data_IF_454793889166
#
_entry.id   IF_454793889166
#
_cell.length_a   1.000
_cell.length_b   1.000
_cell.length_c   1.000
_cell.angle_alpha   90.00
_cell.angle_beta   90.00
_cell.angle_gamma   90.00
#
_symmetry.space_group_name_H-M   'P 1'
#
loop_
_entity.id
_entity.type
_entity.pdbx_description
1 polymer ?
#
# COMPACT_ATOMS: atom_id res chain seq x y z
N UNK A 1 -52.62 19.74 60.20
CA UNK A 1 -51.83 18.62 59.83
C UNK A 1 -51.34 19.03 58.30
N UNK A 2 -50.16 19.68 58.05
CA UNK A 2 -49.32 20.22 56.78
C UNK A 2 -48.47 18.73 56.44
N UNK A 3 -48.43 18.11 55.39
CA UNK A 3 -47.79 17.07 55.17
C UNK A 3 -47.27 17.48 53.72
N UNK A 4 -45.45 17.95 54.29
CA UNK A 4 -44.36 18.19 53.45
C UNK A 4 -44.47 16.90 51.95
N UNK A 5 -44.49 17.65 50.98
CA UNK A 5 -44.00 16.24 50.07
C UNK A 5 -42.39 16.82 49.65
N UNK A 6 -41.41 15.77 50.38
CA UNK A 6 -40.21 15.71 49.68
C UNK A 6 -39.75 15.55 47.83
N UNK A 7 -39.40 16.34 47.30
CA UNK A 7 -39.52 16.08 46.13
C UNK A 7 -37.91 15.76 46.04
N UNK A 8 -37.48 14.41 45.73
CA UNK A 8 -35.83 14.06 45.16
C UNK A 8 -35.45 14.60 43.96
N UNK A 9 -34.74 15.13 43.59
CA UNK A 9 -34.28 15.48 42.49
C UNK A 9 -33.02 14.55 42.20
N UNK A 10 -33.55 13.45 41.20
CA UNK A 10 -32.76 12.73 40.99
C UNK A 10 -31.31 13.55 40.29
N UNK A 11 -30.29 13.52 40.13
CA UNK A 11 -29.29 13.78 39.71
C UNK A 11 -29.35 12.98 38.32
N UNK A 12 -29.20 13.16 36.77
CA UNK A 12 -29.45 12.69 35.72
C UNK A 12 -28.05 13.20 35.49
N UNK A 13 -26.82 11.81 35.98
CA UNK A 13 -25.11 12.05 35.67
C UNK A 13 -24.96 12.22 34.00
N UNK A 14 -24.58 13.29 33.34
CA UNK A 14 -24.28 12.95 32.04
C UNK A 14 -23.30 12.11 32.16
N UNK A 15 -23.71 11.20 31.30
CA UNK A 15 -22.49 10.16 30.78
C UNK A 15 -21.77 10.54 30.06
N UNK A 16 -20.45 10.86 30.18
CA UNK A 16 -19.61 11.50 29.65
C UNK A 16 -19.06 10.63 28.31
N UNK A 17 -19.58 11.65 27.20
CA UNK A 17 -18.78 11.09 25.69
C UNK A 17 -17.77 10.55 25.68
N UNK A 18 -17.44 9.30 25.12
CA UNK A 18 -16.65 8.48 25.26
C UNK A 18 -15.75 9.34 24.54
N UNK A 19 -13.79 9.05 25.10
CA UNK A 19 -12.96 10.06 24.09
C UNK A 19 -12.65 9.22 22.84
N UNK A 20 -12.78 9.75 21.94
CA UNK A 20 -13.31 9.28 20.78
C UNK A 20 -11.82 8.40 20.18
N UNK A 21 -12.31 8.01 19.36
CA UNK A 21 -10.89 6.70 19.00
C UNK A 21 -9.79 7.32 18.21
N UNK A 22 -8.19 7.15 19.11
CA UNK A 22 -7.17 7.16 18.72
C UNK A 22 -6.47 6.43 18.03
N UNK A 23 -5.37 6.06 16.87
CA UNK A 23 -4.65 5.28 16.66
C UNK A 23 -3.54 4.70 18.19
N UNK A 24 -3.43 3.80 18.18
CA UNK A 24 -2.01 3.67 19.20
C UNK A 24 -0.79 3.20 18.32
N UNK A 25 0.15 3.96 18.86
CA UNK A 25 2.13 3.51 18.43
C UNK A 25 2.52 3.33 19.76
N UNK A 26 3.25 2.12 19.80
CA UNK A 26 4.39 2.37 20.73
C UNK A 26 5.74 2.80 20.37
N UNK A 27 6.25 3.62 21.36
CA UNK A 27 7.16 5.02 21.37
C UNK A 27 7.89 4.51 20.06
N UNK A 28 8.36 3.19 19.85
CA UNK A 28 9.66 3.46 19.04
C UNK A 28 9.08 3.71 17.20
N UNK A 29 7.92 3.50 17.42
CA UNK A 29 7.41 3.30 15.91
C UNK A 29 6.75 4.82 15.87
N UNK A 30 6.19 5.32 16.85
CA UNK A 30 5.75 6.68 16.89
C UNK A 30 6.74 7.89 16.68
N UNK A 31 8.33 7.53 16.94
CA UNK A 31 8.95 7.92 16.68
C UNK A 31 9.88 7.99 15.27
N UNK A 32 9.53 7.21 14.61
CA UNK A 32 10.14 6.66 12.95
C UNK A 32 9.82 7.67 12.34
N UNK A 33 11.05 7.97 11.37
CA UNK A 33 11.30 9.11 10.68
C UNK A 33 10.18 8.66 9.29
N UNK A 34 10.00 9.64 8.57
CA UNK A 34 9.14 9.50 7.27
C UNK A 34 10.02 8.59 6.34
N UNK A 35 9.49 7.28 5.88
CA UNK A 35 10.32 6.29 4.86
C UNK A 35 9.67 6.45 3.54
N UNK A 36 10.70 6.47 2.60
CA UNK A 36 10.49 6.84 1.09
C UNK A 36 11.13 6.17 0.21
N UNK A 37 10.88 5.14 -0.87
CA UNK A 37 11.18 4.17 -1.57
C UNK A 37 10.79 4.16 -2.96
N UNK A 38 10.83 2.71 -3.15
CA UNK A 38 10.14 1.72 -4.19
C UNK A 38 9.53 0.54 -4.50
N UNK A 39 8.77 0.16 -5.10
CA UNK A 39 8.00 -1.14 -5.07
C UNK A 39 9.51 -2.07 -6.23
N UNK A 40 9.91 -3.06 -5.40
CA UNK A 40 11.12 -3.59 -5.50
C UNK A 40 10.07 -4.94 -6.84
N UNK A 41 10.43 -5.38 -8.16
CA UNK A 41 10.11 -5.83 -8.43
C UNK A 41 9.84 -7.22 -8.50
N UNK A 42 8.97 -8.11 -8.67
CA UNK A 42 8.89 -9.47 -8.30
C UNK A 42 9.92 -10.66 -9.01
N UNK A 43 10.51 -10.19 -9.81
CA UNK A 43 11.47 -11.04 -10.89
C UNK A 43 12.80 -11.00 -10.46
N UNK A 44 13.34 -9.66 -9.67
CA UNK A 44 14.54 -9.63 -9.42
C UNK A 44 14.89 -9.00 -8.12
N UNK A 45 16.06 -9.83 -7.58
CA UNK A 45 16.19 -9.25 -5.90
C UNK A 45 17.99 -9.41 -5.82
N UNK A 46 18.83 -8.34 -6.48
CA UNK A 46 20.26 -8.30 -6.48
C UNK A 46 20.68 -7.75 -5.64
N UNK A 47 21.86 -7.53 -5.39
CA UNK A 47 22.39 -6.48 -4.97
C UNK A 47 22.64 -5.31 -5.65
N UNK A 48 22.58 -4.96 -6.80
CA UNK A 48 22.67 -3.68 -7.67
C UNK A 48 21.75 -2.84 -7.78
N UNK A 49 20.27 -4.07 -7.21
CA UNK A 49 19.51 -3.13 -7.06
C UNK A 49 19.11 -2.52 -5.80
N UNK A 50 18.87 -2.87 -4.65
CA UNK A 50 19.27 -2.30 -3.46
C UNK A 50 20.33 -0.74 -3.56
N UNK A 51 21.62 -1.55 -4.30
CA UNK A 51 22.78 -0.30 -3.80
C UNK A 51 22.10 1.04 -4.99
N UNK A 52 21.78 0.68 -6.07
CA UNK A 52 20.49 1.94 -6.76
C UNK A 52 19.70 2.25 -6.09
N UNK A 53 19.12 1.48 -5.28
CA UNK A 53 17.76 2.34 -4.68
C UNK A 53 18.57 3.30 -3.92
N UNK A 54 19.23 2.79 -3.36
CA UNK A 54 20.18 3.31 -1.98
C UNK A 54 21.10 4.98 -2.58
N UNK A 55 21.63 4.67 -3.71
CA UNK A 55 22.09 5.45 -4.74
C UNK A 55 21.00 6.54 -4.98
N UNK A 56 19.88 6.03 -4.87
CA UNK A 56 18.47 7.62 -5.32
C UNK A 56 18.15 7.86 -4.08
N UNK A 57 18.36 7.14 -2.70
CA UNK A 57 17.70 7.81 -1.77
C UNK A 57 17.10 7.08 -0.66
N UNK A 58 16.68 5.89 -1.07
CA UNK A 58 15.54 5.34 -0.95
C UNK A 58 15.76 4.16 0.81
N UNK A 59 14.88 4.53 1.57
CA UNK A 59 15.09 4.08 3.08
C UNK A 59 14.06 3.30 3.16
N UNK A 60 13.47 2.34 2.49
CA UNK A 60 12.31 1.34 2.06
C UNK A 60 12.25 1.03 1.19
N UNK A 61 11.94 -0.43 0.96
CA UNK A 61 11.50 -0.98 -0.59
C UNK A 61 10.25 -1.92 -0.10
N UNK A 62 9.39 -1.47 -1.04
CA UNK A 62 8.10 -2.64 -0.81
C UNK A 62 8.00 -3.78 -1.62
N UNK A 63 8.11 -4.93 -0.70
CA UNK A 63 9.17 -6.59 -1.26
C UNK A 63 7.45 -7.18 -1.34
N UNK A 64 7.33 -7.20 -2.85
CA UNK A 64 5.86 -8.46 -3.49
C UNK A 64 6.23 -9.61 -3.18
N UNK A 65 5.67 -10.17 -2.64
CA UNK A 65 5.56 -11.93 -2.56
C UNK A 65 4.41 -12.16 -3.35
N UNK A 66 4.33 -12.40 -4.46
CA UNK A 66 4.04 -12.87 -5.64
C UNK A 66 4.34 -14.33 -6.47
N UNK A 67 3.55 -14.98 -6.05
CA UNK A 67 3.53 -16.88 -7.19
C UNK A 67 3.71 -16.18 -8.42
N UNK A 68 4.78 -15.89 -8.62
CA UNK A 68 5.30 -15.66 -10.64
C UNK A 68 6.55 -16.99 -11.01
N UNK A 69 6.70 -16.73 -12.19
CA UNK A 69 7.51 -17.80 -12.79
C UNK A 69 7.29 -18.95 -13.25
N UNK A 70 8.04 -19.80 -13.91
CA UNK A 70 7.62 -21.95 -14.51
C UNK A 70 7.46 -22.28 -13.25
N UNK A 71 8.28 -22.10 -12.47
CA UNK A 71 8.40 -22.97 -11.21
C UNK A 71 6.69 -23.06 -10.02
N UNK A 72 6.26 -22.16 -10.14
CA UNK A 72 5.02 -21.87 -9.39
C UNK A 72 3.55 -21.97 -10.18
N UNK A 73 3.72 -21.96 -11.27
CA UNK A 73 2.76 -21.16 -12.72
C UNK A 73 1.77 -22.49 -12.61
N UNK A 74 0.51 -22.01 -11.68
CA UNK A 74 -0.43 -23.49 -11.24
C UNK A 74 -0.51 -24.29 -10.28
N UNK A 75 0.84 -23.50 -9.29
CA UNK A 75 0.55 -24.43 -8.73
C UNK A 75 0.29 -24.13 -7.18
N UNK A 76 -0.46 -22.55 -7.04
CA UNK A 76 -0.85 -21.89 -5.71
C UNK A 76 -2.73 -22.16 -5.93
N UNK A 77 -2.74 -22.88 -6.64
CA UNK A 77 -4.72 -22.70 -7.03
C UNK A 77 -5.50 -23.26 -5.63
N UNK A 78 -4.49 -24.04 -5.17
CA UNK A 78 -5.24 -24.57 -3.76
C UNK A 78 -4.32 -24.10 -2.23
N UNK A 79 -4.58 -24.51 -1.06
CA UNK A 79 -3.88 -24.22 0.03
C UNK A 79 -2.41 -25.17 0.19
N UNK A 80 -2.54 -26.04 -0.38
CA UNK A 80 -1.09 -26.97 -0.11
C UNK A 80 0.36 -25.82 -1.12
N UNK A 81 -0.32 -26.06 -2.37
CA UNK A 81 0.51 -25.30 -3.01
C UNK A 81 0.88 -23.84 -2.49
N UNK A 82 -0.24 -23.20 -2.49
CA UNK A 82 1.01 -22.04 -1.81
C UNK A 82 1.28 -21.66 -0.49
N UNK A 83 0.90 -22.78 0.32
CA UNK A 83 1.91 -23.12 1.67
C UNK A 83 3.31 -23.65 1.38
N UNK A 84 3.39 -24.31 -0.04
CA UNK A 84 4.90 -24.46 -0.20
C UNK A 84 5.31 -23.52 -1.03
N UNK A 85 4.83 -22.39 -1.53
CA UNK A 85 5.09 -21.25 -2.41
C UNK A 85 5.61 -20.28 -1.14
N UNK A 86 4.86 -19.93 -0.08
CA UNK A 86 4.85 -19.34 0.45
C UNK A 86 6.44 -19.56 1.46
N UNK A 87 6.52 -20.89 1.87
CA UNK A 87 7.54 -21.12 2.73
C UNK A 87 8.87 -21.04 2.16
N UNK A 88 8.83 -21.45 0.66
CA UNK A 88 10.08 -21.32 -0.22
C UNK A 88 10.19 -19.41 -0.55
N UNK A 89 9.03 -18.59 -0.59
CA UNK A 89 8.99 -17.04 -0.48
C UNK A 89 9.78 -16.50 0.59
N UNK A 90 9.43 -17.39 1.60
CA UNK A 90 10.11 -16.67 3.42
C UNK A 90 11.55 -17.09 3.05
N UNK A 91 12.01 -18.33 2.52
CA UNK A 91 13.49 -18.51 2.25
C UNK A 91 14.22 -17.53 1.53
N UNK A 92 13.64 -17.52 0.39
CA UNK A 92 14.38 -16.57 -0.43
C UNK A 92 14.49 -14.95 0.45
N UNK A 93 13.44 -14.50 0.63
CA UNK A 93 12.88 -13.57 2.16
C UNK A 93 14.44 -13.02 2.85
N UNK A 94 14.48 -14.21 3.69
CA UNK A 94 15.14 -14.24 4.47
C UNK A 94 16.59 -14.67 4.62
N UNK A 95 16.90 -15.39 3.23
CA UNK A 95 18.49 -15.83 2.73
C UNK A 95 19.02 -15.15 1.63
N UNK A 96 18.11 -13.95 1.15
CA UNK A 96 18.73 -13.20 0.10
C UNK A 96 18.19 -11.49 0.52
N UNK A 97 17.12 -11.49 0.11
CA UNK A 97 16.40 -10.00 -0.23
C UNK A 97 16.79 -8.91 1.32
N UNK A 98 16.45 -9.57 2.50
CA UNK A 98 16.84 -9.23 3.68
C UNK A 98 18.12 -9.13 4.26
N UNK A 99 19.15 -9.70 3.81
CA UNK A 99 20.74 -9.48 4.27
C UNK A 99 21.04 -8.09 3.18
N UNK A 100 20.52 -8.18 1.56
CA UNK A 100 21.08 -7.64 0.96
C UNK A 100 20.40 -6.06 1.59
N UNK A 101 19.32 -6.11 2.10
CA UNK A 101 18.59 -4.71 2.62
C UNK A 101 19.35 -4.16 3.35
N UNK A 102 19.77 -4.93 4.41
CA UNK A 102 20.49 -4.51 5.85
C UNK A 102 21.85 -3.77 5.14
N UNK A 103 22.57 -4.89 4.06
CA UNK A 103 23.74 -3.87 3.50
C UNK A 103 23.92 -2.83 3.38
N UNK A 104 22.66 -2.51 2.51
CA UNK A 104 22.43 -0.78 1.70
C UNK A 104 21.70 -0.45 2.82
N UNK A 105 21.42 -0.33 4.53
CA UNK A 105 20.42 0.18 5.29
C UNK A 105 19.28 0.62 4.55
N UNK A 106 18.63 -0.20 4.10
CA UNK A 106 17.25 -0.15 3.44
C UNK A 106 16.65 -1.00 4.20
N UNK A 107 14.93 -0.80 4.78
CA UNK A 107 13.54 -1.74 5.12
C UNK A 107 12.67 -2.33 4.11
N UNK A 108 12.66 -3.33 4.52
CA UNK A 108 11.81 -4.39 3.76
C UNK A 108 10.01 -3.61 4.27
N UNK A 109 9.45 -3.68 3.57
CA UNK A 109 7.43 -3.73 3.60
C UNK A 109 7.37 -5.02 2.64
N UNK A 110 6.82 -5.91 3.92
CA UNK A 110 6.52 -7.24 3.27
C UNK A 110 5.35 -7.23 2.61
N UNK A 111 4.74 -7.08 1.58
CA UNK A 111 4.18 -7.51 0.68
C UNK A 111 2.93 -8.66 0.03
N UNK A 112 1.89 -8.77 0.75
CA UNK A 112 1.21 -9.97 0.16
C UNK A 112 0.44 -9.80 -1.21
N UNK A 113 1.51 -9.70 -1.94
CA UNK A 113 0.95 -9.13 -3.31
C UNK A 113 -0.49 -9.72 -4.14
N UNK A 114 -0.54 -10.82 -4.07
CA UNK A 114 -1.63 -11.84 -4.32
C UNK A 114 -1.79 -12.50 -3.30
N UNK A 115 -3.57 -12.20 -3.17
CA UNK A 115 -3.89 -13.14 -1.71
C UNK A 115 -4.14 -14.84 -2.01
N UNK A 116 -4.08 -15.58 -1.08
CA UNK A 116 -4.23 -17.32 -1.34
C UNK A 116 -5.95 -16.98 -1.84
N UNK A 117 -5.93 -18.25 -2.86
CA UNK A 117 -7.25 -18.71 -3.47
C UNK A 117 -7.64 -17.19 -4.48
N UNK A 118 -6.57 -16.50 -4.81
CA UNK A 118 -6.64 -15.16 -6.03
C UNK A 118 -8.59 -14.72 -5.72
N UNK A 119 -8.80 -14.21 -7.02
CA UNK A 119 -10.21 -13.52 -7.09
C UNK A 119 -11.44 -14.42 -7.21
N UNK A 120 -12.68 -14.15 -7.00
CA UNK A 120 -13.70 -14.98 -6.88
C UNK A 120 -14.74 -14.38 -6.27
N UNK A 121 -16.24 -15.08 -6.48
CA UNK A 121 -17.31 -14.31 -5.90
C UNK A 121 -17.31 -13.07 -5.48
N UNK A 122 -17.57 -12.42 -4.45
CA UNK A 122 -17.74 -10.83 -3.57
C UNK A 122 -16.22 -10.14 -4.26
N UNK A 123 -15.35 -10.57 -4.78
CA UNK A 123 -14.17 -10.30 -5.36
C UNK A 123 -12.95 -11.01 -5.29
N UNK A 124 -12.64 -10.98 -4.12
CA UNK A 124 -11.39 -12.38 -3.24
C UNK A 124 -12.23 -13.21 -2.60
N UNK A 125 -11.76 -14.88 -3.01
CA UNK A 125 -12.15 -16.16 -2.64
C UNK A 125 -12.22 -16.18 -1.34
N UNK A 126 -11.47 -15.42 -0.40
CA UNK A 126 -11.21 -15.71 1.14
C UNK A 126 -12.51 -14.95 1.40
N UNK A 127 -13.35 -14.31 0.68
CA UNK A 127 -14.17 -13.55 1.41
C UNK A 127 -15.66 -14.08 1.53
N UNK A 128 -15.81 -15.22 0.70
CA UNK A 128 -16.79 -15.83 0.27
C UNK A 128 -17.06 -17.67 1.10
N UNK A 129 -15.57 -17.30 1.24
CA UNK A 129 -14.97 -19.56 1.40
C UNK A 129 -14.33 -19.45 3.16
N UNK A 130 -15.09 -19.85 3.90
CA UNK A 130 -14.46 -19.72 5.20
C UNK A 130 -12.42 -20.53 5.32
N UNK A 131 -12.68 -21.40 4.47
CA UNK A 131 -11.16 -22.32 4.40
C UNK A 131 -9.81 -21.51 3.85
N UNK A 132 -10.46 -20.40 2.77
CA UNK A 132 -9.30 -19.48 1.98
C UNK A 132 -9.35 -18.04 3.19
N UNK A 133 -10.28 -18.04 3.83
CA UNK A 133 -10.42 -17.00 4.92
C UNK A 133 -9.57 -17.03 5.99
N UNK A 134 -9.77 -18.33 6.56
CA UNK A 134 -8.61 -18.98 7.66
C UNK A 134 -7.50 -19.55 7.55
N UNK A 135 -7.15 -19.85 5.98
CA UNK A 135 -5.90 -19.92 5.50
C UNK A 135 -4.83 -18.49 5.26
N UNK A 136 -5.97 -17.91 4.91
CA UNK A 136 -5.30 -16.28 4.79
C UNK A 136 -4.29 -15.62 6.07
N UNK A 137 -5.24 -16.08 7.36
CA UNK A 137 -4.72 -15.65 8.70
C UNK A 137 -3.82 -16.72 9.04
N UNK A 138 -3.88 -17.90 8.77
CA UNK A 138 -2.73 -18.69 9.11
C UNK A 138 -1.30 -18.50 8.15
N UNK A 139 -1.54 -17.72 7.10
CA UNK A 139 -0.53 -17.43 6.16
C UNK A 139 0.53 -16.32 6.85
N UNK A 140 -0.79 -15.16 7.56
CA UNK A 140 0.01 -14.18 8.19
C UNK A 140 0.56 -14.50 9.61
N UNK A 141 0.09 -15.59 10.40
CA UNK A 141 0.56 -15.95 11.70
C UNK A 141 1.81 -16.68 10.92
N UNK A 142 2.03 -17.57 9.88
CA UNK A 142 3.82 -18.16 9.53
C UNK A 142 4.60 -17.30 9.25
N UNK A 143 4.23 -15.36 8.50
CA UNK A 143 4.77 -14.83 7.94
C UNK A 143 5.37 -14.16 9.50
N UNK A 144 4.29 -13.67 10.25
CA UNK A 144 4.83 -13.13 11.39
C UNK A 144 6.05 -14.40 12.96
N UNK A 145 5.80 -15.40 12.90
CA UNK A 145 6.08 -16.20 13.34
C UNK A 145 7.72 -16.08 12.50
N UNK A 146 7.84 -16.50 11.54
CA UNK A 146 9.39 -16.38 10.46
C UNK A 146 9.94 -15.29 10.71
N UNK A 147 9.42 -13.95 11.08
CA UNK A 147 10.18 -12.60 10.89
C UNK A 147 10.23 -11.55 11.98
N UNK A 148 9.44 -12.28 13.13
CA UNK A 148 9.20 -11.58 14.12
C UNK A 148 10.69 -11.04 14.86
N UNK A 149 11.03 -9.89 15.28
CA UNK A 149 12.38 -9.61 15.42
C UNK A 149 13.56 -9.58 14.55
N UNK A 150 13.17 -9.70 13.54
CA UNK A 150 13.90 -9.59 12.27
C UNK A 150 14.24 -8.07 12.04
N UNK A 151 15.81 -7.38 12.29
CA UNK A 151 15.92 -6.33 11.63
C UNK A 151 15.41 -5.94 10.42
N UNK A 152 15.68 -4.67 9.63
CA UNK A 152 14.98 -4.41 8.41
C UNK A 152 14.03 -4.81 8.21
N UNK A 153 13.09 -5.43 8.43
CA UNK A 153 11.56 -5.20 8.20
C UNK A 153 10.91 -4.11 9.17
N UNK A 154 10.47 -3.19 8.06
CA UNK A 154 9.62 -2.01 8.53
C UNK A 154 7.99 -2.44 9.09
N UNK A 155 7.34 -3.45 8.01
CA UNK A 155 6.29 -3.37 8.12
C UNK A 155 5.70 -4.57 7.32
N UNK A 156 4.11 -5.04 7.70
CA UNK A 156 3.69 -6.02 7.38
C UNK A 156 2.71 -5.90 6.72
N UNK A 157 2.74 -5.68 5.48
CA UNK A 157 1.19 -5.35 3.86
C UNK A 157 0.28 -6.27 3.76
N UNK A 158 -0.67 -6.26 4.10
CA UNK A 158 -1.31 -7.80 4.74
C UNK A 158 -2.28 -8.18 3.45
N UNK A 159 -3.00 -6.91 2.24
CA UNK A 159 -3.12 -7.78 1.15
C UNK A 159 -2.93 -6.10 0.61
N UNK A 160 -2.10 -6.58 -1.03
CA UNK A 160 -2.27 -5.35 -1.86
C UNK A 160 -3.74 -5.44 -2.63
N UNK A 161 -4.43 -4.36 -2.96
CA UNK A 161 -5.24 -3.98 -3.41
C UNK A 161 -6.69 -4.75 -2.87
N UNK A 162 -7.20 -4.85 -2.14
CA UNK A 162 -8.16 -6.07 -1.57
C UNK A 162 -9.69 -5.49 -2.18
N UNK A 163 -10.10 -6.49 -3.42
CA UNK A 163 -10.94 -6.55 -3.66
C UNK A 163 -11.96 -6.99 -3.05
N UNK A 164 -13.35 -6.45 -3.05
CA UNK A 164 -15.16 -6.38 -3.11
C UNK A 164 -16.40 -6.09 -3.71
N UNK A 165 -16.64 -6.41 -4.25
CA UNK A 165 -17.81 -6.24 -4.96
C UNK A 165 -19.03 -6.93 -4.65
N UNK A 166 -20.17 -5.98 -3.81
CA UNK A 166 -21.32 -6.46 -2.95
C UNK A 166 -20.92 -6.57 -1.80
N UNK A 167 -21.75 -7.82 -1.29
CA UNK A 167 -21.54 -8.53 -0.01
C UNK A 167 -21.66 -9.76 -0.06
N UNK A 168 -20.27 -9.82 1.10
CA UNK A 168 -19.18 -11.02 1.16
C UNK A 168 -20.36 -11.90 1.86
N UNK A 169 -19.92 -13.31 1.55
CA UNK A 169 -20.21 -14.71 2.56
C UNK A 169 -20.08 -14.83 3.90
N UNK A 170 -18.91 -14.55 4.15
CA UNK A 170 -17.84 -14.91 5.23
C UNK A 170 -17.68 -13.51 6.26
N UNK A 171 -16.96 -12.78 5.27
CA UNK A 171 -16.29 -11.61 6.02
C UNK A 171 -15.81 -10.39 5.38
N UNK A 172 -15.90 -9.26 5.53
CA UNK A 172 -15.46 -8.31 4.80
C UNK A 172 -14.20 -7.84 4.12
N UNK A 173 -13.80 -7.23 3.34
CA UNK A 173 -12.85 -6.60 2.92
C UNK A 173 -10.88 -6.10 4.52
N UNK A 174 -12.13 -5.51 5.47
CA UNK A 174 -11.95 -5.09 6.57
C UNK A 174 -11.63 -5.68 7.76
N UNK A 175 -12.46 -6.26 7.88
CA UNK A 175 -12.93 -7.51 8.74
C UNK A 175 -11.77 -8.53 8.64
N UNK A 176 -11.42 -9.25 7.03
CA UNK A 176 -10.41 -10.13 7.33
C UNK A 176 -9.00 -9.93 7.42
N UNK A 177 -8.60 -8.42 7.20
CA UNK A 177 -7.66 -7.85 7.44
C UNK A 177 -7.20 -7.55 9.33
N UNK A 178 -8.73 -7.13 9.69
CA UNK A 178 -8.33 -7.06 10.91
C UNK A 178 -8.37 -8.41 11.70
N UNK A 179 -9.19 -9.65 11.41
CA UNK A 179 -8.22 -11.08 11.61
C UNK A 179 -6.72 -11.24 11.68
N UNK A 180 -6.31 -10.85 10.29
CA UNK A 180 -4.76 -11.39 10.31
C UNK A 180 -4.03 -10.33 10.77
N UNK A 181 -4.17 -9.03 11.77
CA UNK A 181 -3.76 -8.40 12.11
C UNK A 181 -3.63 -8.54 13.71
N UNK A 182 -4.92 -9.17 13.84
CA UNK A 182 -4.71 -9.64 15.19
C UNK A 182 -4.09 -10.75 15.78
N UNK A 183 -4.15 -12.14 15.10
CA UNK A 183 -3.03 -13.03 14.38
C UNK A 183 -1.51 -12.94 14.67
N UNK A 184 -1.22 -11.81 14.22
CA UNK A 184 0.20 -11.13 13.84
C UNK A 184 0.98 -10.45 14.92
N UNK A 185 -0.57 -9.77 16.30
CA UNK A 185 -0.44 -9.31 17.45
C UNK A 185 0.25 -10.26 18.43
N UNK A 186 -0.44 -11.41 18.40
CA UNK A 186 0.01 -12.31 19.14
C UNK A 186 0.71 -12.86 18.95
N UNK A 187 1.61 -12.88 18.26
CA UNK A 187 3.09 -13.28 17.60
C UNK A 187 3.89 -12.13 17.75
N UNK A 188 3.63 -11.31 17.28
CA UNK A 188 4.86 -9.91 17.03
C UNK A 188 3.93 -8.69 17.56
N UNK A 189 4.28 -8.47 18.72
CA UNK A 189 3.69 -6.95 19.14
C UNK A 189 4.61 -5.43 18.45
N UNK A 190 5.23 -5.70 18.18
CA UNK A 190 5.88 -4.51 17.36
C UNK A 190 5.85 -4.11 15.78
N UNK A 191 6.08 -5.05 15.43
CA UNK A 191 5.93 -4.60 13.81
C UNK A 191 4.48 -4.37 13.28
N UNK A 192 4.72 -2.90 12.79
CA UNK A 192 3.77 -2.36 12.07
C UNK A 192 2.85 -3.63 11.40
N UNK A 193 1.37 -2.86 11.00
CA UNK A 193 0.80 -3.72 10.26
C UNK A 193 0.11 -2.59 9.00
N UNK A 194 0.07 -2.92 8.07
CA UNK A 194 -0.05 -1.77 6.91
C UNK A 194 -1.69 -2.96 6.44
N UNK A 195 -2.57 -1.87 6.62
CA UNK A 195 -4.11 -2.73 6.43
C UNK A 195 -4.31 -1.24 5.02
N UNK A 196 -5.07 -2.40 4.13
CA UNK A 196 -5.18 -1.50 2.71
C UNK A 196 -6.94 -1.05 2.93
N UNK A 197 -6.86 0.15 2.49
CA UNK A 197 -8.44 0.57 2.00
C UNK A 197 -9.05 -0.51 0.85
N UNK A 198 -9.91 -0.67 0.53
CA UNK A 198 -10.88 -1.46 -0.32
C UNK A 198 -10.28 -0.94 -2.08
N UNK A 199 -10.21 -2.01 -2.72
CA UNK A 199 -10.39 -1.71 -4.36
C UNK A 199 -11.82 -1.94 -4.89
N UNK A 200 -12.37 -0.95 -5.14
CA UNK A 200 -14.13 -1.04 -5.67
C UNK A 200 -14.11 -0.50 -6.83
N UNK A 201 -13.66 -0.04 -7.28
CA UNK A 201 -13.72 0.16 -8.70
C UNK A 201 -12.14 -0.55 -9.91
N UNK A 202 -11.20 -0.03 -9.28
CA UNK A 202 -10.09 -0.51 -9.95
C UNK A 202 -9.02 -0.51 -9.36
N UNK A 203 -8.50 0.10 -7.98
CA UNK A 203 -7.29 0.13 -7.24
C UNK A 203 -7.45 0.99 -5.79
N UNK A 204 -6.92 0.66 -4.44
CA UNK A 204 -7.31 1.39 -3.64
C UNK A 204 -7.40 2.95 -3.46
N UNK A 205 -8.13 3.65 -4.30
CA UNK A 205 -7.87 4.88 -4.46
C UNK A 205 -8.27 5.82 -2.90
N UNK A 206 -7.62 7.02 -3.61
CA UNK A 206 -7.86 7.69 -1.79
C UNK A 206 -9.20 8.36 -1.31
N UNK A 207 -10.11 7.65 -2.48
CA UNK A 207 -11.63 7.83 -1.73
C UNK A 207 -12.10 7.08 -1.56
N UNK A 208 -11.66 5.52 -1.36
CA UNK A 208 -12.17 4.52 -0.82
C UNK A 208 -11.90 4.47 0.79
N UNK A 209 -11.37 5.69 1.20
CA UNK A 209 -11.19 5.94 2.62
C UNK A 209 -12.49 6.33 3.39
N UNK A 210 -13.53 6.59 2.68
CA UNK A 210 -15.03 6.57 2.89
C UNK A 210 -15.58 5.59 3.75
N UNK A 211 -14.55 4.21 3.23
CA UNK A 211 -15.14 2.99 3.99
C UNK A 211 -13.99 2.67 5.19
N UNK A 212 -13.59 3.36 5.40
CA UNK A 212 -12.31 3.16 6.22
C UNK A 212 -12.54 2.97 7.76
N UNK A 213 -12.58 2.43 8.44
CA UNK A 213 -12.62 2.22 9.94
C UNK A 213 -11.24 2.55 10.71
N UNK A 214 -11.09 3.01 11.79
CA UNK A 214 -10.08 2.51 12.41
C UNK A 214 -10.34 1.29 13.12
N UNK A 215 -8.88 0.57 13.30
CA UNK A 215 -8.82 -0.70 13.75
C UNK A 215 -7.98 -0.19 15.12
N UNK A 216 -8.38 -1.01 16.63
CA UNK A 216 -7.95 -0.97 17.84
C UNK A 216 -7.28 -1.90 18.07
N UNK A 217 -6.36 -1.79 17.46
CA UNK A 217 -4.82 -2.85 17.59
C UNK A 217 -3.55 -1.40 17.61
N UNK A 218 -2.73 -2.13 18.17
CA UNK A 218 -1.35 -1.49 18.42
C UNK A 218 -0.40 -1.02 17.30
N UNK A 219 0.11 -0.25 16.50
CA UNK A 219 1.14 -0.21 15.58
C UNK A 219 -0.05 -0.57 14.60
N UNK A 220 -1.06 -0.21 13.98
CA UNK A 220 -1.61 0.12 12.60
C UNK A 220 -1.43 1.31 11.57
N UNK A 221 -0.93 0.93 10.42
CA UNK A 221 -0.84 1.89 9.36
C UNK A 221 -2.36 1.31 8.58
N UNK A 222 -2.20 2.85 7.55
CA UNK A 222 -3.41 2.56 6.05
C UNK A 222 -2.84 3.22 5.27
N UNK A 223 -3.30 2.42 4.28
CA UNK A 223 -2.43 2.42 3.09
C UNK A 223 -4.28 2.76 2.12
N UNK A 224 -3.10 3.56 0.94
CA UNK A 224 -3.80 3.88 -0.31
C UNK A 224 -3.12 3.80 -1.21
N UNK A 225 -3.46 3.89 -2.91
CA UNK A 225 -2.87 3.71 -3.94
C UNK A 225 -3.03 5.07 -4.72
N UNK A 226 -2.12 5.91 -4.99
CA UNK A 226 -2.10 7.22 -5.69
C UNK A 226 -2.02 7.20 -6.97
N UNK A 227 -3.09 6.47 -7.55
CA UNK A 227 -2.59 6.64 -9.32
C UNK A 227 -3.78 8.25 -9.88
N UNK A 228 -4.57 8.45 -8.83
CA UNK A 228 -5.67 10.03 -9.94
C UNK A 228 -4.30 11.18 -10.31
N UNK A 229 -5.42 11.48 -10.97
CA UNK A 229 -6.50 11.15 -12.19
C UNK A 229 -6.29 9.61 -12.54
N UNK A 230 -6.80 8.25 -12.53
CA UNK A 230 -6.75 7.34 -12.84
C UNK A 230 -6.44 7.35 -14.35
N UNK A 231 -7.48 8.10 -15.13
CA UNK A 231 -7.96 7.91 -16.69
C UNK A 231 -5.73 8.61 -17.16
N UNK A 232 -5.55 9.75 -16.80
CA UNK A 232 -4.68 10.17 -17.12
C UNK A 232 -3.52 8.98 -16.65
N UNK A 233 -3.34 8.75 -15.69
CA UNK A 233 -1.86 8.28 -15.27
C UNK A 233 -1.97 6.58 -15.92
N UNK A 234 -2.80 5.98 -16.43
CA UNK A 234 -3.07 4.89 -17.35
C UNK A 234 -3.84 4.79 -18.46
N UNK A 235 -3.84 6.03 -19.18
CA UNK A 235 -4.00 6.47 -20.63
C UNK A 235 -3.12 5.31 -21.35
N UNK A 236 -3.81 4.54 -22.19
CA UNK A 236 -3.84 3.72 -23.03
C UNK A 236 -2.66 2.28 -22.57
N UNK A 237 -3.05 2.36 -21.44
CA UNK A 237 -2.47 0.63 -20.06
C UNK A 237 -3.72 0.11 -20.75
N UNK A 238 -4.62 0.07 -20.41
CA UNK A 238 -5.95 -0.49 -19.60
C UNK A 238 -6.78 -0.81 -21.06
N UNK A 239 -7.77 -1.51 -21.81
CA UNK A 239 -8.57 -1.52 -22.83
C UNK A 239 -9.63 -0.81 -22.49
N UNK A 240 -9.72 0.09 -21.22
CA UNK A 240 -11.04 0.91 -20.61
C UNK A 240 -10.49 2.25 -21.05
N UNK A 241 -9.05 2.29 -21.11
CA UNK A 241 -8.81 3.64 -21.13
C UNK A 241 -7.83 4.05 -22.48
N UNK A 242 -7.76 3.22 -24.00
CA UNK A 242 -7.03 2.86 -24.97
C UNK A 242 -7.31 4.04 -25.59
N UNK A 243 -8.37 5.05 -26.26
CA UNK A 243 -8.34 6.16 -26.47
C UNK A 243 -8.50 7.09 -25.71
N UNK A 244 -7.76 7.28 -24.46
CA UNK A 244 -7.74 8.58 -23.85
C UNK A 244 -6.04 9.08 -24.43
N UNK A 245 -6.21 10.46 -24.20
CA UNK A 245 -5.01 11.28 -24.38
C UNK A 245 -5.63 12.26 -23.45
N UNK A 246 -4.58 12.49 -22.20
CA UNK A 246 -4.71 13.53 -20.96
C UNK A 246 -3.33 13.74 -21.07
N UNK A 247 -2.83 15.12 -20.23
CA UNK A 247 -1.75 15.62 -19.96
C UNK A 247 -1.92 16.42 -18.09
N UNK A 248 -1.09 16.20 -17.87
CA UNK A 248 -0.91 16.60 -16.41
C UNK A 248 0.49 18.02 -16.23
N UNK A 249 0.02 19.56 -15.94
CA UNK A 249 -1.38 19.55 -15.54
C UNK A 249 -2.44 20.31 -15.96
N UNK A 250 -3.56 19.95 -15.81
CA UNK A 250 -4.49 20.33 -16.34
C UNK A 250 -5.94 21.19 -16.17
N UNK A 251 -5.75 22.33 -16.02
CA UNK A 251 -6.53 23.20 -15.24
C UNK A 251 -7.38 23.11 -15.59
N UNK A 252 -8.17 23.00 -17.18
CA UNK A 252 -9.56 22.94 -17.00
C UNK A 252 -10.15 21.67 -16.41
N UNK A 253 -9.51 20.65 -16.37
CA UNK A 253 -10.43 19.56 -15.15
C UNK A 253 -9.74 19.45 -13.83
N UNK A 254 -9.20 20.68 -13.62
CA UNK A 254 -8.47 20.72 -11.98
C UNK A 254 -7.84 19.73 -11.46
N UNK A 255 -6.55 19.52 -12.73
CA UNK A 255 -5.63 18.09 -11.90
C UNK A 255 -4.49 19.35 -12.28
N UNK A 256 -4.45 19.43 -11.07
CA UNK A 256 -2.73 20.27 -10.47
C UNK A 256 -2.14 20.05 -9.09
N UNK A 257 -1.40 20.67 -8.45
CA UNK A 257 -0.85 20.30 -7.24
C UNK A 257 -1.78 20.36 -6.29
N UNK A 258 -2.77 21.56 -6.36
CA UNK A 258 -4.09 21.82 -5.38
C UNK A 258 -5.31 20.58 -6.14
N UNK A 259 -5.71 19.99 -7.24
CA UNK A 259 -6.31 18.99 -7.33
C UNK A 259 -6.17 17.71 -6.78
N UNK A 260 -4.40 17.87 -6.92
CA UNK A 260 -3.68 16.35 -5.91
C UNK A 260 -4.43 15.85 -4.49
N UNK A 261 -4.40 17.36 -3.57
CA UNK A 261 -4.77 17.57 -2.57
C UNK A 261 -6.03 17.93 -2.34
N UNK A 262 -6.90 18.10 -3.01
CA UNK A 262 -7.95 17.59 -2.89
C UNK A 262 -8.68 16.24 -3.27
N UNK A 263 -8.62 15.73 -4.23
CA UNK A 263 -8.22 13.81 -4.34
C UNK A 263 -7.93 13.29 -2.43
N UNK A 264 -6.69 13.64 -2.45
CA UNK A 264 -6.67 12.76 -1.30
C UNK A 264 -7.64 13.66 0.09
N UNK A 265 -8.06 14.45 0.29
CA UNK A 265 -8.86 14.62 1.42
C UNK A 265 -9.23 14.03 2.34
N UNK A 266 -9.94 12.63 1.83
CA UNK A 266 -10.31 11.96 2.91
C UNK A 266 -9.83 11.09 3.31
N UNK A 267 -8.58 10.74 3.12
CA UNK A 267 -7.15 10.57 3.52
C UNK A 267 -6.59 11.40 4.89
N UNK A 268 -6.72 12.45 4.38
CA UNK A 268 -6.27 13.85 5.63
C UNK A 268 -6.93 13.79 6.50
N UNK A 269 -8.57 13.68 6.50
CA UNK A 269 -9.48 13.53 7.44
C UNK A 269 -9.48 12.31 8.36
N UNK A 270 -9.09 11.06 7.60
CA UNK A 270 -9.20 10.17 8.38
C UNK A 270 -8.34 10.13 9.31
N UNK A 271 -7.22 10.54 8.66
CA UNK A 271 -5.73 10.72 9.36
C UNK A 271 -5.94 11.78 10.76
N UNK A 272 -6.18 12.76 10.71
CA UNK A 272 -6.32 13.65 11.57
C UNK A 272 -7.38 13.72 12.63
N UNK A 273 -8.89 12.74 12.28
CA UNK A 273 -9.35 12.48 13.02
C UNK A 273 -9.26 10.92 14.03
N UNK A 274 -8.12 10.18 13.84
CA UNK A 274 -7.80 9.21 13.98
C UNK A 274 -6.15 8.92 14.80
N UNK A 275 -5.70 10.25 14.28
CA UNK A 275 -4.05 10.41 14.68
C UNK A 275 -3.14 9.36 14.42
N UNK A 276 -3.93 8.41 12.59
CA UNK A 276 -3.67 7.50 11.97
C UNK A 276 -2.03 7.52 11.47
N UNK A 277 -1.44 6.74 11.02
CA UNK A 277 -0.10 7.05 10.17
C UNK A 277 -0.86 6.32 9.04
N UNK A 278 -0.30 7.13 7.79
CA UNK A 278 -0.53 6.95 6.24
C UNK A 278 0.72 6.30 5.57
N UNK A 279 0.54 4.99 4.99
CA UNK A 279 1.28 4.75 3.71
C UNK A 279 0.64 4.88 2.37
N UNK A 280 1.49 5.34 1.44
CA UNK A 280 0.87 4.99 -0.13
C UNK A 280 1.94 3.77 -0.83
N UNK A 281 0.98 2.58 -0.65
CA UNK A 281 1.89 1.76 -1.35
C UNK A 281 2.55 2.23 -2.96
N UNK A 282 1.95 2.45 -3.37
CA UNK A 282 2.20 2.84 -4.81
C UNK A 282 1.50 4.20 -5.21
N UNK A 283 2.53 4.61 -5.88
CA UNK A 283 1.85 5.91 -7.29
C UNK A 283 3.01 5.42 -8.36
N UNK A 284 2.21 6.14 -9.67
CA UNK A 284 3.45 6.44 -10.93
C UNK A 284 2.12 6.84 -11.66
N UNK A 285 3.05 7.35 -13.06
CA UNK A 285 2.53 7.49 -14.07
C UNK A 285 3.26 7.23 -15.52
N UNK A 286 2.26 6.68 -16.51
CA UNK A 286 2.61 5.88 -17.72
C UNK A 286 3.66 6.62 -18.25
N UNK A 287 4.76 6.42 -18.95
CA UNK A 287 5.80 7.10 -19.33
C UNK A 287 5.75 8.14 -20.54
N UNK A 288 5.03 7.42 -21.30
CA UNK A 288 4.53 8.40 -22.22
C UNK A 288 2.71 9.46 -21.90
N UNK A 289 2.78 9.09 -20.91
CA UNK A 289 1.70 10.77 -20.34
C UNK A 289 2.29 12.32 -20.62
N UNK A 290 2.28 12.69 -20.95
CA UNK A 290 2.72 13.91 -21.37
C UNK A 290 2.32 14.71 -19.84
N UNK A 291 3.44 15.08 -19.21
CA UNK A 291 4.20 15.50 -17.74
C UNK A 291 3.37 15.21 -16.36
N UNK A 292 4.19 13.73 -16.91
CA UNK A 292 4.19 12.66 -16.04
C UNK A 292 5.65 12.76 -14.72
N UNK A 293 6.49 13.69 -15.58
CA UNK A 293 7.69 14.34 -14.70
C UNK A 293 7.09 14.99 -13.57
N UNK A 294 6.01 16.05 -14.14
CA UNK A 294 5.63 16.97 -13.29
C UNK A 294 4.97 16.45 -12.02
N UNK A 295 3.42 15.58 -13.11
CA UNK A 295 2.82 14.50 -11.78
C UNK A 295 3.33 13.84 -10.43
N UNK A 296 4.56 13.38 -10.79
CA UNK A 296 5.54 12.17 -9.79
C UNK A 296 5.75 13.56 -8.92
N UNK A 297 6.84 14.72 -9.66
CA UNK A 297 7.22 15.51 -8.89
C UNK A 297 5.70 16.06 -7.96
N UNK A 298 4.74 16.64 -8.00
CA UNK A 298 4.06 17.09 -7.21
C UNK A 298 2.77 15.84 -6.53
N UNK A 299 2.97 14.77 -6.56
CA UNK A 299 2.78 13.99 -5.74
C UNK A 299 3.54 13.94 -4.94
N UNK A 300 4.85 13.35 -4.85
CA UNK A 300 5.85 13.37 -3.73
C UNK A 300 6.00 14.25 -3.43
N UNK A 301 6.07 15.50 -3.38
CA UNK A 301 5.96 16.55 -3.01
C UNK A 301 4.65 16.92 -1.46
N UNK A 302 3.79 16.56 -2.19
CA UNK A 302 2.46 16.30 -1.29
C UNK A 302 2.70 15.24 -0.63
N UNK A 303 3.33 14.12 -0.60
CA UNK A 303 3.72 13.20 0.45
C UNK A 303 4.16 13.68 1.78
N UNK A 304 5.64 14.13 0.94
CA UNK A 304 6.87 14.39 2.10
C UNK A 304 6.06 15.94 2.57
N UNK A 305 5.57 16.68 2.47
CA UNK A 305 4.34 17.43 2.99
C UNK A 305 3.72 16.82 4.02
N UNK A 306 2.90 15.81 3.99
CA UNK A 306 2.26 15.54 4.70
C UNK A 306 2.98 14.49 5.53
N UNK A 307 4.05 14.21 5.70
CA UNK A 307 5.11 13.16 6.20
C UNK A 307 4.32 11.76 6.37
N UNK A 308 3.68 11.50 4.74
CA UNK A 308 3.34 9.64 4.85
C UNK A 308 4.80 8.78 4.40
N UNK A 309 4.43 7.73 4.50
CA UNK A 309 5.28 6.85 4.11
C UNK A 309 4.79 6.30 2.96
N UNK A 310 5.68 6.46 1.53
CA UNK A 310 5.47 6.11 -0.05
C UNK A 310 6.47 4.68 -0.34
N UNK A 311 6.06 4.60 -1.56
CA UNK A 311 6.95 3.87 -2.18
C UNK A 311 6.07 4.25 -3.80
N UNK A 312 7.35 4.35 -4.75
CA UNK A 312 7.10 4.64 -6.14
C UNK A 312 6.62 3.02 -6.69
N UNK A 313 5.76 3.50 -7.91
CA UNK A 313 5.67 1.78 -8.23
C UNK A 313 6.22 2.08 -10.03
N UNK A 314 7.21 1.54 -10.44
CA UNK A 314 7.76 0.15 -9.56
C UNK A 314 9.33 0.06 -9.84
N UNK A 315 10.18 0.25 -9.27
CA UNK A 315 11.66 0.05 -9.89
C UNK A 315 11.94 -1.19 -10.97
N UNK A 316 12.31 -1.06 -12.02
CA UNK A 316 12.59 -2.29 -12.93
C UNK A 316 11.43 -3.15 -12.77
N UNK A 317 10.46 -2.91 -13.36
CA UNK A 317 9.43 -3.70 -13.15
C UNK A 317 8.53 -3.83 -14.94
N UNK A 318 8.28 -2.56 -15.33
CA UNK A 318 7.75 -2.64 -16.90
C UNK A 318 8.54 -1.08 -17.06
N UNK A 319 9.09 -1.06 -18.25
CA UNK A 319 9.47 -0.22 -18.90
C UNK A 319 8.90 1.39 -18.35
N UNK A 320 7.17 1.14 -18.82
CA UNK A 320 6.49 2.21 -18.63
C UNK A 320 6.15 2.89 -17.72
N UNK A 321 6.55 2.15 -16.59
CA UNK A 321 6.65 2.36 -14.70
C UNK A 321 7.89 2.75 -14.72
N UNK A 322 9.10 2.19 -14.88
CA UNK A 322 10.35 2.53 -14.19
C UNK A 322 10.80 4.14 -15.06
N UNK A 323 11.20 4.49 -13.80
CA UNK A 323 12.25 5.56 -14.50
C UNK A 323 13.17 5.76 -15.18
N UNK A 324 13.96 4.92 -15.03
CA UNK A 324 15.27 4.37 -15.85
C UNK A 324 15.01 4.12 -17.16
N UNK A 325 13.69 4.38 -17.83
CA UNK A 325 13.50 4.54 -19.37
C UNK A 325 12.85 5.58 -19.96
N UNK A 326 12.86 5.90 -20.85
CA UNK A 326 11.96 7.05 -21.82
C UNK A 326 11.72 6.26 -22.91
N UNK A 327 10.32 7.02 -23.64
CA UNK A 327 9.59 6.85 -24.67
C UNK A 327 10.46 6.82 -25.51
N UNK A 328 10.98 6.31 -26.90
CA UNK A 328 11.61 6.30 -28.09
C UNK A 328 10.63 6.79 -29.44
N UNK A 329 9.34 5.86 -29.16
CA UNK A 329 8.40 5.65 -30.07
C UNK A 329 6.98 5.20 -29.77
N UNK A 330 6.45 5.73 -30.01
CA UNK A 330 4.85 5.60 -29.86
C UNK A 330 3.99 5.74 -28.31
N UNK A 331 2.94 5.75 -27.86
CA UNK A 331 2.00 6.40 -27.35
C UNK A 331 1.23 5.49 -26.28
N UNK A 332 1.30 4.33 -26.21
CA UNK A 332 0.51 3.24 -25.94
C UNK A 332 1.39 1.80 -25.30
N UNK A 333 0.72 1.61 -24.40
CA UNK A 333 1.30 0.17 -23.84
C UNK A 333 1.88 -1.31 -25.16
N UNK A 334 1.04 -0.90 -26.07
CA UNK A 334 0.85 -1.71 -27.24
C UNK A 334 2.20 -1.19 -28.37
N UNK A 335 2.36 -0.18 -28.23
CA UNK A 335 3.39 0.33 -28.99
C UNK A 335 4.34 1.20 -29.01
N UNK A 336 4.79 1.47 -27.45
CA UNK A 336 5.61 2.21 -26.86
C UNK A 336 6.56 1.46 -27.50
N UNK A 337 7.79 1.97 -27.52
CA UNK A 337 9.48 1.73 -27.40
C UNK A 337 10.21 2.31 -26.34
N UNK A 338 10.89 2.02 -25.58
CA UNK A 338 11.59 2.37 -24.48
C UNK A 338 13.13 1.65 -24.91
N UNK A 339 14.14 3.28 -24.41
CA UNK A 339 15.41 2.82 -24.18
C UNK A 339 15.48 3.09 -22.84
N UNK A 340 16.62 2.74 -22.15
CA UNK A 340 17.10 2.93 -20.61
C UNK A 340 17.92 4.30 -20.89
N UNK A 341 17.52 4.89 -19.73
CA UNK A 341 18.26 6.44 -19.65
C UNK A 341 18.50 6.57 -18.20
N UNK A 342 20.13 6.98 -17.82
CA UNK A 342 20.20 7.41 -16.56
C UNK A 342 19.72 8.91 -15.59
N UNK A 343 19.48 9.40 -16.54
CA UNK A 343 19.14 11.45 -17.00
C UNK A 343 17.76 11.25 -17.47
N UNK A 344 16.92 11.33 -17.00
CA UNK A 344 15.67 11.87 -17.87
C UNK A 344 14.62 12.85 -16.81
N UNK A 345 13.53 13.33 -17.31
CA UNK A 345 13.02 14.27 -15.92
C UNK A 345 12.03 13.43 -15.38
N UNK A 346 11.34 12.32 -15.49
CA UNK A 346 10.81 11.44 -14.69
C UNK A 346 11.82 10.97 -13.67
N UNK A 347 13.32 10.35 -14.46
CA UNK A 347 13.87 9.73 -13.01
C UNK A 347 13.99 11.22 -11.97
N UNK A 348 15.04 12.36 -12.74
CA UNK A 348 15.01 13.78 -11.76
C UNK A 348 14.21 13.89 -10.71
N UNK A 349 12.77 13.93 -11.27
CA UNK A 349 11.19 14.27 -10.39
C UNK A 349 11.48 13.63 -9.36
N UNK A 350 11.76 11.87 -8.98
CA UNK A 350 11.60 10.76 -8.30
C UNK A 350 12.79 11.26 -7.62
N UNK A 351 13.88 11.72 -8.31
CA UNK A 351 14.79 11.40 -7.05
C UNK A 351 15.04 13.00 -5.77
N UNK A 352 14.55 14.18 -6.53
CA UNK A 352 14.51 14.68 -5.65
C UNK A 352 13.48 14.68 -4.62
N UNK A 353 11.90 14.26 -5.10
CA UNK A 353 11.27 13.95 -3.74
C UNK A 353 12.02 12.91 -2.80
N UNK A 354 12.71 11.56 -3.30
CA UNK A 354 13.61 10.75 -2.50
C UNK A 354 14.53 11.46 -1.92
N UNK A 355 15.06 12.47 -1.91
CA UNK A 355 15.77 13.00 -1.25
C UNK A 355 15.04 14.24 0.02
N UNK A 356 14.41 14.56 -0.38
CA UNK A 356 13.16 15.34 0.06
C UNK A 356 13.78 16.90 -0.19
N UNK A 357 14.27 17.14 -1.60
CA UNK A 357 14.71 18.50 -1.80
C UNK A 357 13.35 19.13 -2.39
#
# INVERSE_FOLDING_TARGET
MMTCVLFLLAAVSAAGAAEPFKAQYTPDVAARPQVRGAMLSQYTVGDDDFRTLKEWGATVVRYQMYPVGERWKGKTSDTDGFAAWLDWKLGVLKGEALPLARTHGIQLVVDMHVPPGGRGGSGMKMLDDPVWADFFVDCWRKIATRLRGERGIYAYDLINEPTQFGKPKVCDYLEIQCRAAAAIREIDGTTPVIVSCRNDVAWCAPSAFRWMKPIDLVNIYYQFHMYEPFDYTHQKVLPLFKDTVAAYPDAAKGWDAEGLRRIVAPVREFERRYGARIFVGEFSAVAYAKGCDKWIADVGAMLNEYGWDWCYHAFREWPGWSVEHVVTEGDSAATAKFATSNDNPRMRALLSVLKGN
#
